data_IF_165385619072
#
_entry.id   IF_165385619072
#
_cell.length_a   1.000
_cell.length_b   1.000
_cell.length_c   1.000
_cell.angle_alpha   90.00
_cell.angle_beta   90.00
_cell.angle_gamma   90.00
#
_symmetry.space_group_name_H-M   'P 1'
#
loop_
_entity.id
_entity.type
_entity.pdbx_description
1 polymer ?
#
# COMPACT_ATOMS: atom_id res chain seq x y z
N UNK A 1 -1.51 -23.67 -41.80
CA UNK A 1 -0.25 -23.59 -40.68
C UNK A 1 0.34 -24.31 -39.83
N UNK A 2 1.58 -23.91 -39.50
CA UNK A 2 3.02 -24.43 -39.27
C UNK A 2 2.63 -24.54 -38.22
N UNK A 3 3.52 -25.56 -36.93
CA UNK A 3 3.43 -25.69 -36.05
C UNK A 3 3.92 -24.92 -35.10
N UNK A 4 4.97 -24.48 -36.01
CA UNK A 4 6.22 -23.32 -35.71
C UNK A 4 5.33 -21.77 -35.26
N UNK A 5 4.54 -21.30 -36.15
CA UNK A 5 3.46 -20.83 -36.03
C UNK A 5 2.86 -20.59 -34.96
N UNK A 6 2.29 -21.53 -34.40
CA UNK A 6 1.20 -22.01 -33.26
C UNK A 6 2.06 -22.06 -32.03
N UNK A 7 2.94 -22.29 -31.53
CA UNK A 7 4.21 -22.53 -30.79
C UNK A 7 4.69 -21.04 -30.58
N UNK A 8 5.37 -19.95 -31.95
CA UNK A 8 5.75 -19.05 -31.39
C UNK A 8 3.95 -18.03 -31.14
N UNK A 9 3.08 -17.89 -31.44
CA UNK A 9 2.26 -17.24 -30.88
C UNK A 9 1.95 -17.45 -29.58
N UNK A 10 2.05 -19.00 -29.02
CA UNK A 10 2.04 -19.12 -27.79
C UNK A 10 2.59 -18.50 -26.92
N UNK A 11 4.29 -18.61 -27.46
CA UNK A 11 5.37 -17.72 -26.66
C UNK A 11 4.99 -16.37 -26.28
N UNK A 12 4.09 -16.09 -27.58
CA UNK A 12 4.67 -13.92 -27.26
C UNK A 12 3.22 -13.85 -26.31
N UNK A 13 1.96 -14.72 -26.63
CA UNK A 13 1.29 -14.70 -25.61
C UNK A 13 1.25 -14.53 -23.81
N UNK A 14 2.12 -16.04 -23.87
CA UNK A 14 2.97 -15.99 -22.68
C UNK A 14 3.23 -15.17 -22.18
N UNK A 15 4.62 -14.33 -23.00
CA UNK A 15 5.29 -13.06 -22.44
C UNK A 15 4.58 -12.47 -22.27
N UNK A 16 3.52 -11.98 -23.10
CA UNK A 16 3.04 -10.52 -22.91
C UNK A 16 2.06 -10.71 -21.18
N UNK A 17 1.00 -11.66 -21.33
CA UNK A 17 0.87 -11.99 -19.85
C UNK A 17 1.57 -11.63 -18.53
N UNK A 18 3.20 -12.40 -18.51
CA UNK A 18 3.94 -11.91 -17.91
C UNK A 18 4.41 -10.63 -17.73
N UNK A 19 4.86 -10.27 -18.71
CA UNK A 19 5.00 -8.58 -18.42
C UNK A 19 3.54 -7.76 -18.14
N UNK A 20 2.51 -8.44 -18.21
CA UNK A 20 1.19 -7.17 -17.68
C UNK A 20 1.12 -7.78 -16.13
N UNK A 21 1.40 -8.85 -15.80
CA UNK A 21 1.43 -8.99 -14.26
C UNK A 21 2.49 -8.58 -13.45
N UNK A 22 3.96 -8.18 -14.18
CA UNK A 22 4.80 -7.51 -13.74
C UNK A 22 4.29 -5.57 -13.80
N UNK A 23 3.67 -5.51 -14.86
CA UNK A 23 3.44 -3.60 -15.05
C UNK A 23 2.28 -3.76 -14.06
N UNK A 24 1.66 -4.76 -13.54
CA UNK A 24 0.70 -4.68 -12.45
C UNK A 24 1.36 -4.18 -11.06
N UNK A 25 2.14 -4.90 -10.45
CA UNK A 25 2.81 -4.82 -9.55
C UNK A 25 3.32 -3.73 -9.31
N UNK A 26 3.96 -3.19 -10.56
CA UNK A 26 4.63 -1.68 -10.17
C UNK A 26 3.58 -1.04 -10.13
N UNK A 27 2.32 -1.00 -10.63
CA UNK A 27 1.59 0.38 -10.95
C UNK A 27 0.65 0.57 -9.27
N UNK A 28 0.68 -0.86 -8.70
CA UNK A 28 0.33 -0.76 -7.68
C UNK A 28 1.41 -0.45 -6.45
N UNK A 29 2.39 -0.63 -6.37
CA UNK A 29 3.07 0.30 -5.80
C UNK A 29 3.30 1.40 -5.71
N UNK A 30 3.54 1.61 -7.10
CA UNK A 30 2.87 3.47 -7.37
C UNK A 30 1.91 3.92 -6.97
N UNK A 31 0.68 3.34 -6.37
CA UNK A 31 -0.32 3.20 -6.25
C UNK A 31 0.01 4.12 -4.26
N UNK A 32 0.39 2.64 -3.70
CA UNK A 32 0.65 3.30 -1.83
C UNK A 32 1.55 3.85 -2.14
N UNK A 33 2.97 4.48 -2.82
CA UNK A 33 3.30 5.38 -2.62
C UNK A 33 3.31 6.83 -2.76
N UNK A 34 2.16 7.17 -3.76
CA UNK A 34 1.46 8.26 -4.16
C UNK A 34 0.25 8.46 -3.24
N UNK A 35 -0.04 7.79 -2.74
CA UNK A 35 -1.82 7.65 -1.87
C UNK A 35 -0.60 8.00 -0.40
N UNK A 36 0.30 7.21 0.14
CA UNK A 36 1.12 7.88 1.00
C UNK A 36 1.38 8.82 1.40
N UNK A 37 1.96 9.70 0.41
CA UNK A 37 2.53 10.72 0.49
C UNK A 37 1.55 12.12 -0.31
N UNK A 38 0.72 11.59 -0.48
CA UNK A 38 -0.32 12.64 -0.25
C UNK A 38 -1.05 13.51 0.75
N UNK A 39 -0.20 12.42 2.12
CA UNK A 39 -0.53 13.00 3.63
C UNK A 39 0.29 13.56 3.62
N UNK A 40 1.49 14.13 3.11
CA UNK A 40 2.28 15.43 3.23
C UNK A 40 1.46 17.03 2.84
N UNK A 41 0.94 16.50 1.64
CA UNK A 41 0.48 17.98 1.26
C UNK A 41 -1.11 17.66 2.01
N UNK A 42 -1.51 17.04 2.70
CA UNK A 42 -3.04 17.37 3.67
C UNK A 42 -2.61 17.63 4.48
N UNK A 43 -1.21 18.04 5.32
CA UNK A 43 -0.57 18.04 6.70
C UNK A 43 -0.92 16.74 7.86
N UNK A 44 -0.98 15.73 7.77
CA UNK A 44 -1.10 14.79 8.45
C UNK A 44 -0.32 13.16 7.98
N UNK A 45 0.82 13.42 7.55
CA UNK A 45 1.97 12.39 7.22
C UNK A 45 2.55 12.08 9.15
N UNK A 46 2.01 10.29 8.32
CA UNK A 46 2.38 9.51 9.75
C UNK A 46 4.18 10.42 10.43
N UNK A 47 4.05 10.55 11.76
CA UNK A 47 5.56 10.20 12.33
C UNK A 47 6.27 8.91 12.17
N UNK A 48 7.59 8.97 11.67
CA UNK A 48 8.11 7.82 11.98
C UNK A 48 8.64 7.58 12.46
N UNK A 49 8.98 8.80 13.88
CA UNK A 49 10.03 8.73 14.95
C UNK A 49 9.14 8.00 15.87
N UNK A 50 10.22 6.96 16.94
CA UNK A 50 9.40 6.43 17.81
C UNK A 50 8.92 4.67 17.56
N UNK A 51 9.74 4.63 16.48
CA UNK A 51 9.10 3.12 16.12
C UNK A 51 10.22 2.40 17.06
N UNK A 52 9.88 1.51 17.57
CA UNK A 52 10.83 0.41 18.23
C UNK A 52 9.69 -1.19 17.48
N UNK A 53 10.47 -2.28 17.91
CA UNK A 53 10.08 -3.54 17.74
C UNK A 53 9.07 -3.34 18.74
N UNK A 54 7.98 -4.15 18.42
CA UNK A 54 6.64 -4.80 19.17
C UNK A 54 5.83 -3.42 19.46
N UNK A 55 5.64 -2.76 19.04
CA UNK A 55 5.10 -1.26 19.39
C UNK A 55 4.06 -0.99 18.85
N UNK A 56 2.70 -0.36 18.84
CA UNK A 56 1.72 0.13 18.15
C UNK A 56 2.10 1.37 17.11
N UNK A 57 0.49 1.33 16.50
CA UNK A 57 0.65 2.90 15.91
C UNK A 57 -0.25 3.48 16.45
N UNK A 58 -0.70 4.44 16.99
CA UNK A 58 -2.00 5.38 17.41
C UNK A 58 -2.31 6.44 16.21
N UNK A 59 -3.67 5.87 15.68
CA UNK A 59 -4.04 6.34 14.17
C UNK A 59 -4.41 7.72 14.29
N UNK A 60 -4.93 8.40 15.33
CA UNK A 60 -5.28 9.90 15.66
C UNK A 60 -4.12 10.61 15.97
N UNK A 61 -3.33 9.95 16.40
CA UNK A 61 -1.97 11.00 16.57
C UNK A 61 -0.63 10.91 15.18
N UNK A 62 -0.90 9.59 14.94
CA UNK A 62 0.17 9.33 13.57
C UNK A 62 1.39 9.21 14.02
N UNK A 63 1.15 8.41 15.20
CA UNK A 63 3.08 8.05 16.38
C UNK A 63 2.68 6.82 16.33
N UNK A 64 3.58 6.39 16.34
CA UNK A 64 4.09 5.00 16.99
C UNK A 64 4.25 4.93 18.74
N UNK A 65 3.60 4.04 19.66
CA UNK A 65 3.85 4.07 20.60
C UNK A 65 4.44 2.68 21.52
N UNK A 66 4.82 2.70 22.63
CA UNK A 66 4.90 1.28 22.88
C UNK A 66 4.07 0.84 24.02
N UNK A 67 3.41 1.39 24.16
CA UNK A 67 1.67 0.50 25.39
C UNK A 67 0.61 1.11 24.23
N UNK A 68 -0.65 0.10 24.24
CA UNK A 68 -1.98 0.10 23.37
C UNK A 68 -2.26 1.51 23.50
N UNK A 69 -2.95 2.14 23.02
CA UNK A 69 -3.76 3.60 23.14
C UNK A 69 -5.27 2.74 23.96
N UNK A 70 -5.47 3.96 24.87
CA UNK A 70 -6.79 3.71 25.46
C UNK A 70 -7.95 3.85 24.31
N UNK A 71 -7.81 4.30 23.53
CA UNK A 71 -8.90 4.29 22.21
C UNK A 71 -8.93 3.34 21.46
N UNK A 72 -9.82 3.23 20.12
CA UNK A 72 -10.00 1.66 19.14
C UNK A 72 -8.98 1.84 17.91
N UNK A 73 -8.71 3.45 18.11
CA UNK A 73 -8.37 3.68 16.25
C UNK A 73 -6.83 3.24 16.50
N UNK A 74 -5.96 2.04 16.73
CA UNK A 74 -4.46 2.10 16.69
C UNK A 74 -4.46 0.90 15.91
N UNK A 75 -3.22 0.64 15.22
CA UNK A 75 -2.94 -0.68 15.10
C UNK A 75 -2.45 -1.33 15.86
N UNK A 76 -2.35 -2.89 15.57
CA UNK A 76 -1.85 -3.90 16.34
C UNK A 76 -0.16 -3.63 16.01
N UNK A 77 0.23 -4.94 16.63
CA UNK A 77 2.06 -4.45 16.52
C UNK A 77 2.40 -5.47 15.16
N UNK A 78 1.39 -6.16 14.46
CA UNK A 78 1.78 -6.59 12.97
C UNK A 78 1.61 -5.48 11.87
N UNK A 79 0.64 -4.72 12.49
CA UNK A 79 0.21 -3.90 11.29
C UNK A 79 1.20 -2.35 11.17
N UNK A 80 1.32 -2.11 12.39
CA UNK A 80 2.23 -1.12 12.63
C UNK A 80 3.68 -1.46 11.84
N UNK A 81 4.28 -2.69 11.96
CA UNK A 81 5.06 -2.56 11.56
C UNK A 81 4.93 -2.84 9.92
N UNK A 82 3.77 -2.97 8.99
CA UNK A 82 3.38 -2.58 7.87
C UNK A 82 3.37 -1.31 7.61
N UNK A 83 2.65 -0.34 8.46
CA UNK A 83 2.95 1.12 8.35
C UNK A 83 4.28 1.49 8.33
N UNK A 84 4.72 1.12 9.35
CA UNK A 84 6.90 1.54 9.16
C UNK A 84 7.28 0.93 7.55
N UNK A 85 6.73 0.08 7.03
CA UNK A 85 6.94 -0.38 5.49
C UNK A 85 6.73 0.55 4.36
N UNK A 86 5.38 1.07 4.91
CA UNK A 86 4.41 2.03 3.97
C UNK A 86 4.98 3.16 4.26
N UNK A 87 5.41 3.51 5.21
CA UNK A 87 6.46 4.71 5.49
C UNK A 87 8.03 5.17 4.76
N UNK A 88 7.98 4.06 4.35
CA UNK A 88 9.64 3.80 4.11
C UNK A 88 9.62 3.74 2.48
N UNK A 89 8.77 3.33 1.97
CA UNK A 89 8.68 3.45 0.74
C UNK A 89 8.50 4.80 -0.19
N UNK A 90 8.75 4.85 -1.33
CA UNK A 90 9.45 5.77 -1.99
C UNK A 90 9.45 5.24 -3.62
N UNK A 91 9.46 6.91 -4.50
CA UNK A 91 9.31 6.62 -5.74
C UNK A 91 10.84 5.73 -6.64
N UNK A 92 11.73 6.15 -5.04
CA UNK A 92 13.12 5.23 -5.75
C UNK A 92 13.13 3.54 -5.40
N UNK A 93 12.55 3.52 -3.98
CA UNK A 93 12.84 2.03 -3.66
C UNK A 93 11.69 1.41 -3.66
N UNK A 94 10.68 1.44 -4.15
CA UNK A 94 9.59 0.91 -4.72
C UNK A 94 9.72 -0.25 -5.53
N UNK A 95 10.52 -0.61 -6.48
CA UNK A 95 10.64 -1.39 -7.18
C UNK A 95 11.49 -2.72 -6.53
N UNK A 96 12.02 -2.52 -5.48
CA UNK A 96 12.68 -3.36 -4.08
C UNK A 96 11.48 -4.28 -3.28
N UNK A 97 10.44 -3.34 -3.11
CA UNK A 97 9.30 -4.16 -2.31
C UNK A 97 8.52 -5.03 -3.05
N UNK A 98 8.78 -6.27 -2.72
CA UNK A 98 7.60 -7.13 -3.02
C UNK A 98 7.03 -7.60 -2.19
N UNK A 99 5.51 -6.92 -2.36
CA UNK A 99 4.05 -7.62 -1.35
C UNK A 99 3.57 -8.54 -2.46
N UNK A 100 3.17 -9.40 -1.58
CA UNK A 100 1.74 -10.69 -2.26
C UNK A 100 0.82 -9.61 -2.29
N UNK A 101 -0.02 -10.38 -3.06
CA UNK A 101 -1.47 -9.39 -3.58
C UNK A 101 -2.10 -9.08 -2.19
N UNK A 102 -2.07 -10.50 -1.15
CA UNK A 102 -3.01 -9.89 0.28
C UNK A 102 -2.39 -8.63 1.16
N UNK A 103 -0.74 -9.03 1.14
CA UNK A 103 0.40 -7.98 1.81
C UNK A 103 -0.17 -6.82 1.54
N UNK A 104 -0.45 -6.57 0.15
CA UNK A 104 -0.12 -4.79 -0.67
C UNK A 104 -1.84 -4.50 -0.16
N UNK A 105 -3.09 -5.44 -0.43
CA UNK A 105 -4.06 -5.41 0.03
C UNK A 105 -4.55 -4.50 1.67
N UNK A 106 -3.76 -5.41 2.57
CA UNK A 106 -3.31 -4.98 4.02
C UNK A 106 -2.97 -3.83 3.87
N UNK A 107 -1.59 -3.50 3.56
CA UNK A 107 -0.94 -2.14 3.51
C UNK A 107 -1.92 -0.52 2.88
N UNK A 108 -3.18 -0.99 2.11
CA UNK A 108 -3.97 -0.37 1.36
C UNK A 108 -5.17 0.28 2.34
N UNK A 109 -5.57 -0.65 2.75
CA UNK A 109 -6.63 -0.91 4.11
C UNK A 109 -6.16 -0.69 5.22
N UNK A 110 -4.89 -0.29 5.11
CA UNK A 110 -4.40 0.75 6.49
C UNK A 110 -4.29 2.23 6.46
N UNK A 111 -4.02 2.37 4.84
CA UNK A 111 -4.08 3.81 4.37
C UNK A 111 -5.60 4.55 4.58
N UNK A 112 -5.99 3.54 3.62
CA UNK A 112 -7.73 3.93 3.75
C UNK A 112 -8.07 4.09 5.45
N UNK A 113 -7.93 3.31 6.20
CA UNK A 113 -8.09 3.72 7.42
C UNK A 113 -7.94 5.07 7.95
N UNK A 114 -6.64 5.32 8.05
CA UNK A 114 -5.72 6.34 8.47
C UNK A 114 -6.61 7.38 8.15
N UNK A 115 -6.36 7.37 6.29
CA UNK A 115 -7.50 8.54 6.21
C UNK A 115 -8.52 9.35 6.42
N UNK A 116 -9.45 7.68 6.67
CA UNK A 116 -10.82 7.77 7.20
C UNK A 116 -10.40 8.44 8.30
N UNK A 117 -9.98 8.43 9.66
CA UNK A 117 -9.51 8.99 10.83
C UNK A 117 -9.69 10.36 10.59
N UNK A 118 -8.55 11.19 9.51
CA UNK A 118 -7.97 12.31 9.12
C UNK A 118 -8.87 13.22 8.62
N UNK A 119 -9.62 12.42 7.44
CA UNK A 119 -10.43 13.04 6.17
C UNK A 119 -11.38 12.61 6.53
N UNK A 120 -12.41 12.38 7.83
CA UNK A 120 -13.85 11.95 8.38
C UNK A 120 -14.54 12.42 6.81
N UNK A 121 -14.58 13.74 6.63
CA UNK A 121 -16.15 14.18 5.85
C UNK A 121 -15.17 14.40 4.19
N UNK A 122 -14.58 13.79 3.80
CA UNK A 122 -13.47 13.98 2.88
C UNK A 122 -14.58 13.08 1.31
N UNK A 123 -15.23 13.51 0.76
CA UNK A 123 -15.85 12.61 -0.47
C UNK A 123 -14.91 11.91 -0.86
N UNK A 124 -13.76 12.12 -1.32
CA UNK A 124 -12.30 11.64 -1.79
C UNK A 124 -11.94 10.20 -1.98
N UNK A 125 -12.76 9.79 -0.56
CA UNK A 125 -12.63 8.40 0.21
C UNK A 125 -12.58 7.14 -1.19
N UNK A 126 -13.71 7.39 -1.52
CA UNK A 126 -14.23 6.93 -2.73
C UNK A 126 -13.52 6.76 -3.72
N UNK A 127 -12.40 6.91 -4.11
CA UNK A 127 -11.48 7.34 -5.31
C UNK A 127 -10.22 6.28 -4.29
N UNK A 128 -10.04 6.26 -3.31
CA UNK A 128 -8.92 5.38 -2.92
C UNK A 128 -9.48 4.03 -2.76
N UNK A 129 -10.82 4.02 -2.47
CA UNK A 129 -11.52 2.48 -2.55
C UNK A 129 -11.77 2.06 -3.72
N UNK A 130 -11.95 3.32 -4.74
CA UNK A 130 -12.03 2.43 -6.71
C UNK A 130 -10.36 1.74 -7.00
N UNK A 131 -9.64 2.94 -6.52
CA UNK A 131 -7.85 2.23 -6.75
C UNK A 131 -7.70 1.02 -6.01
N UNK A 132 -8.01 0.83 -4.96
CA UNK A 132 -7.72 -0.74 -4.41
C UNK A 132 -8.68 -1.61 -5.20
N UNK A 133 -10.09 -1.65 -5.38
CA UNK A 133 -10.79 -2.69 -6.42
C UNK A 133 -9.75 -3.06 -7.59
N UNK A 134 -9.88 -1.44 -8.32
CA UNK A 134 -8.45 -1.60 -9.69
C UNK A 134 -7.67 -2.60 -9.50
N UNK A 135 -6.78 -2.88 -8.60
CA UNK A 135 -5.18 -3.07 -8.40
C UNK A 135 -6.08 -4.22 -7.33
N UNK A 136 -6.59 -4.62 -7.21
CA UNK A 136 -7.15 -6.26 -6.50
C UNK A 136 -6.91 -7.61 -7.89
#
# INVERSE_FOLDING_TARGET
RSEQGEAGLFNYLSTALRWLDVAKEKFANFHLVTTIHLAHYLGFYPNLHGYRQGCYFDLRSGCFTTVAPLHHDFLDVDDAARMLNIMRINFDNMRFFRFSHDERNRCLNIILLYYRIHLPEFPELRSLEVLRQVFD
#
